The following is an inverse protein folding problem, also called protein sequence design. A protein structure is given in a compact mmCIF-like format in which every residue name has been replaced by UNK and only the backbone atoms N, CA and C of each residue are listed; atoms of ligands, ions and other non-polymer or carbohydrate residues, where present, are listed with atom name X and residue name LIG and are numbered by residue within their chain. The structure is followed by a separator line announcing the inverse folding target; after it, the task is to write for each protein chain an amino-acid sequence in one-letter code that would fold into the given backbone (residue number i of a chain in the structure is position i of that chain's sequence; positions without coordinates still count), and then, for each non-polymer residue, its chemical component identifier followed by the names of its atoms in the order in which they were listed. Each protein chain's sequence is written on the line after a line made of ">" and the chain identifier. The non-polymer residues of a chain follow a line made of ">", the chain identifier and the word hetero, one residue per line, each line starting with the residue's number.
data_IF_079702395219
#
_entry.id   IF_079702395219
#
_cell.length_a   1.000
_cell.length_b   1.000
_cell.length_c   1.000
_cell.angle_alpha   90.00
_cell.angle_beta   90.00
_cell.angle_gamma   90.00
#
_symmetry.space_group_name_H-M   'P 1'
#
loop_
_entity.id
_entity.type
_entity.pdbx_description
1 polymer ?
#
# COMPACT_ATOMS: atom_id res chain seq x y z
N UNK A 1 -17.88 1.08 -12.23
CA UNK A 1 -16.72 1.71 -11.89
C UNK A 1 -17.81 3.22 -12.41
N UNK A 2 -17.84 4.31 -11.41
CA UNK A 2 -18.08 5.60 -12.13
C UNK A 2 -17.01 6.09 -11.53
N UNK A 3 -16.30 6.91 -12.48
CA UNK A 3 -15.06 7.87 -13.13
C UNK A 3 -15.42 9.09 -13.13
N UNK A 4 -14.67 10.44 -12.64
CA UNK A 4 -14.56 12.01 -13.51
C UNK A 4 -13.09 11.30 -14.49
N UNK A 5 -13.85 11.42 -15.92
CA UNK A 5 -12.87 11.56 -17.12
C UNK A 5 -12.04 12.94 -17.61
N UNK A 6 -12.28 13.42 -16.59
CA UNK A 6 -11.82 14.69 -17.24
C UNK A 6 -10.13 14.61 -17.18
N UNK A 7 -9.26 15.20 -18.12
CA UNK A 7 -7.74 15.14 -18.38
C UNK A 7 -7.02 15.91 -17.34
N UNK A 8 -7.02 15.43 -16.25
CA UNK A 8 -6.41 15.96 -15.00
C UNK A 8 -5.29 14.95 -14.76
N UNK A 9 -4.22 15.27 -15.03
CA UNK A 9 -3.11 14.10 -14.49
C UNK A 9 -2.83 14.18 -12.94
N UNK A 10 -3.60 15.09 -12.10
CA UNK A 10 -3.54 14.81 -10.34
C UNK A 10 -1.95 14.78 -10.46
N UNK A 11 -1.18 15.97 -10.63
CA UNK A 11 -0.02 16.20 -10.64
C UNK A 11 0.26 16.29 -9.25
N UNK A 12 -0.24 17.10 -8.84
CA UNK A 12 0.26 17.50 -7.02
C UNK A 12 -0.05 16.54 -6.10
N UNK A 13 -0.65 15.20 -6.54
CA UNK A 13 -0.94 13.85 -5.98
C UNK A 13 0.77 13.22 -6.71
N UNK A 14 0.64 12.56 -7.96
CA UNK A 14 1.80 12.43 -7.95
C UNK A 14 3.28 13.15 -7.35
N UNK A 15 3.30 14.02 -7.78
CA UNK A 15 4.31 14.73 -7.38
C UNK A 15 4.53 15.03 -5.21
N UNK A 16 3.85 14.99 -4.90
CA UNK A 16 4.09 14.72 -3.80
C UNK A 16 4.33 12.87 -2.89
N UNK A 17 4.19 12.00 -3.88
CA UNK A 17 3.70 10.64 -3.58
C UNK A 17 4.96 10.06 -4.39
N UNK A 18 5.90 10.56 -5.20
CA UNK A 18 7.05 10.34 -5.91
C UNK A 18 8.11 10.66 -4.66
N UNK A 19 8.95 9.25 -4.67
CA UNK A 19 10.30 9.76 -3.73
C UNK A 19 11.81 11.00 -4.06
N UNK A 20 11.62 11.59 -3.59
CA UNK A 20 12.52 12.50 -3.65
C UNK A 20 13.64 12.21 -4.40
N UNK A 21 13.97 13.00 -5.88
CA UNK A 21 15.18 12.94 -6.48
C UNK A 21 15.71 14.43 -6.49
N UNK A 22 16.76 14.63 -6.92
CA UNK A 22 17.60 16.14 -7.13
C UNK A 22 16.86 16.64 -8.41
N UNK A 23 16.11 17.48 -8.25
CA UNK A 23 15.09 18.32 -9.45
C UNK A 23 13.88 18.29 -8.67
N UNK A 24 13.09 19.57 -9.51
CA UNK A 24 11.59 20.28 -9.35
C UNK A 24 10.37 19.23 -8.87
N UNK A 25 11.14 18.01 -9.39
CA UNK A 25 9.51 17.19 -9.80
C UNK A 25 9.28 15.83 -9.09
N UNK A 26 9.81 15.98 -7.38
CA UNK A 26 9.30 14.82 -6.64
C UNK A 26 9.33 15.61 -5.53
N UNK A 27 8.02 14.97 -4.52
CA UNK A 27 7.81 16.54 -3.41
C UNK A 27 8.22 15.02 -1.81
N UNK A 28 7.65 14.19 -1.99
CA UNK A 28 7.94 13.05 -1.28
C UNK A 28 8.05 13.32 -0.20
N UNK A 29 6.30 13.71 0.06
CA UNK A 29 5.14 14.87 1.28
C UNK A 29 4.14 14.11 1.37
N UNK A 30 3.40 12.99 0.67
CA UNK A 30 2.23 12.35 1.20
C UNK A 30 2.56 10.93 1.78
N UNK A 31 3.35 11.09 2.98
CA UNK A 31 3.19 10.13 3.70
C UNK A 31 1.82 9.25 4.76
N UNK A 32 2.54 8.28 4.69
CA UNK A 32 1.07 7.14 5.13
C UNK A 32 1.80 6.85 6.93
N UNK A 33 0.41 7.18 7.43
CA UNK A 33 0.38 6.74 8.67
C UNK A 33 1.31 5.29 9.31
N UNK A 34 1.75 5.02 10.45
CA UNK A 34 1.49 4.14 11.25
C UNK A 34 0.27 2.83 11.21
N UNK A 35 -0.81 4.18 11.85
CA UNK A 35 -2.42 3.16 12.11
C UNK A 35 -2.28 2.92 10.29
N UNK A 36 -2.42 3.08 9.47
CA UNK A 36 -2.64 2.69 8.34
C UNK A 36 -2.32 1.21 7.64
N UNK A 37 -0.71 1.73 8.33
CA UNK A 37 0.56 0.79 7.68
C UNK A 37 -0.14 -0.68 8.42
N UNK A 38 -0.17 -0.51 9.98
CA UNK A 38 -1.02 -1.66 10.92
C UNK A 38 -2.88 -2.32 10.25
N UNK A 39 -2.78 -1.29 9.23
CA UNK A 39 -4.77 -1.97 9.25
C UNK A 39 -4.22 -3.32 8.03
N UNK A 40 -3.33 -2.88 7.24
CA UNK A 40 -3.25 -3.73 5.70
C UNK A 40 -2.82 -5.38 6.51
N UNK A 41 -3.22 -6.14 5.39
CA UNK A 41 -3.00 -8.02 6.36
C UNK A 41 -1.99 -8.64 6.30
N UNK A 42 -1.85 -9.74 6.62
CA UNK A 42 -0.62 -10.41 6.47
C UNK A 42 -0.72 -11.01 5.34
N UNK A 43 0.31 -11.18 5.25
CA UNK A 43 0.26 -12.36 3.80
C UNK A 43 -0.88 -13.69 3.60
N UNK A 44 -1.28 -14.18 4.65
CA UNK A 44 -2.29 -15.06 4.88
C UNK A 44 -4.13 -14.47 4.63
N UNK A 45 -3.55 -12.75 4.43
CA UNK A 45 -5.07 -12.05 4.65
C UNK A 45 -5.78 -11.72 5.86
N UNK A 46 -5.01 -12.53 7.01
CA UNK A 46 -5.70 -11.58 8.17
C UNK A 46 -5.73 -10.75 9.07
N UNK A 47 -5.76 -10.00 9.30
CA UNK A 47 -5.65 -9.25 10.55
C UNK A 47 -4.00 -9.14 11.46
N UNK A 48 -3.16 -8.24 11.18
CA UNK A 48 -1.93 -9.00 12.08
C UNK A 48 -1.49 -9.19 13.17
N UNK A 49 -2.48 -8.94 13.56
CA UNK A 49 -2.81 -9.48 15.32
C UNK A 49 -3.34 -10.32 15.27
N UNK A 50 -4.30 -11.22 14.72
CA UNK A 50 -5.05 -12.13 15.02
C UNK A 50 -4.04 -13.20 14.05
N UNK A 51 -3.07 -13.07 12.73
CA UNK A 51 -2.29 -13.90 12.19
C UNK A 51 -1.66 -14.65 13.24
N UNK A 52 -1.94 -16.05 13.42
CA UNK A 52 -0.94 -16.71 14.31
C UNK A 52 0.64 -17.25 13.18
N UNK A 53 0.60 -17.12 12.65
CA UNK A 53 1.87 -16.88 11.65
C UNK A 53 3.10 -15.70 11.37
N UNK A 54 2.29 -14.45 12.17
CA UNK A 54 2.42 -12.96 12.35
C UNK A 54 3.33 -13.11 13.14
N UNK A 55 4.21 -12.76 13.31
CA UNK A 55 5.33 -11.91 14.68
C UNK A 55 4.45 -10.86 15.11
N UNK A 56 3.52 -10.45 15.33
CA UNK A 56 2.74 -9.30 15.92
C UNK A 56 3.53 -8.55 16.66
N UNK A 57 4.13 -9.07 17.91
CA UNK A 57 4.96 -8.54 19.36
C UNK A 57 6.23 -8.01 18.95
N UNK A 58 6.82 -8.85 18.14
CA UNK A 58 7.79 -8.09 17.33
C UNK A 58 7.86 -7.40 15.98
N UNK A 59 7.01 -6.88 15.85
CA UNK A 59 6.45 -6.24 14.27
C UNK A 59 7.55 -4.88 13.93
N UNK A 60 7.97 -4.44 15.43
CA UNK A 60 8.74 -3.00 15.69
C UNK A 60 10.12 -3.02 15.62
N UNK A 61 10.38 -4.40 15.79
CA UNK A 61 12.10 -4.64 15.83
C UNK A 61 12.35 -4.76 14.15
N UNK A 62 13.66 -4.62 14.39
CA UNK A 62 14.32 -4.44 13.31
C UNK A 62 14.95 -5.73 12.33
N UNK A 63 14.77 -6.13 11.17
CA UNK A 63 15.49 -7.43 10.64
C UNK A 63 15.99 -7.35 8.83
N UNK A 64 17.17 -7.48 8.66
CA UNK A 64 17.54 -7.50 7.67
C UNK A 64 16.92 -9.03 6.63
N UNK A 65 16.34 -8.18 4.85
CA UNK A 65 16.03 -8.61 4.48
C UNK A 65 16.18 -8.70 3.15
N UNK A 66 16.66 -10.00 2.46
CA UNK A 66 16.36 -9.74 0.93
C UNK A 66 15.66 -10.51 -0.01
N UNK A 67 14.98 -9.99 -0.12
CA UNK A 67 13.72 -10.74 -1.28
C UNK A 67 12.97 -9.57 -1.80
N UNK A 68 11.73 -10.15 -2.89
CA UNK A 68 11.81 -9.61 -3.61
C UNK A 68 10.37 -8.42 -3.34
N UNK A 69 10.77 -8.27 -2.55
CA UNK A 69 10.08 -6.69 -1.72
C UNK A 69 10.52 -5.66 -1.05
N UNK A 70 11.77 -6.32 -0.29
CA UNK A 70 12.97 -5.40 0.52
C UNK A 70 13.95 -6.15 -0.05
N UNK A 71 15.50 -5.20 0.09
CA UNK A 71 17.03 -5.53 0.49
C UNK A 71 17.28 -4.80 1.17
N UNK A 72 17.44 -5.40 2.23
CA UNK A 72 18.00 -4.89 3.55
C UNK A 72 17.49 -4.32 4.87
N UNK A 73 18.19 -3.84 5.69
CA UNK A 73 17.56 -3.53 7.30
C UNK A 73 15.86 -2.77 7.24
N UNK A 74 14.90 -3.45 7.32
CA UNK A 74 13.44 -3.15 7.48
C UNK A 74 12.73 -3.07 8.67
N UNK A 75 11.62 -2.58 9.06
CA UNK A 75 10.95 -3.06 9.93
C UNK A 75 10.10 -4.14 9.79
N UNK A 76 9.93 -5.27 10.96
CA UNK A 76 9.49 -6.36 10.69
C UNK A 76 8.24 -5.82 10.54
N UNK A 77 7.26 -5.03 10.52
CA UNK A 77 5.98 -4.61 10.32
C UNK A 77 5.69 -4.72 8.85
N UNK A 78 6.83 -4.42 7.93
CA UNK A 78 6.67 -4.25 6.65
C UNK A 78 6.78 -5.62 5.78
N UNK A 79 7.00 -6.81 6.55
CA UNK A 79 7.57 -7.90 5.83
C UNK A 79 6.35 -9.13 6.02
N UNK A 80 5.65 -9.98 5.24
CA UNK A 80 4.74 -11.17 5.05
C UNK A 80 3.54 -10.47 5.39
N UNK A 81 3.67 -8.97 4.48
CA UNK A 81 2.53 -8.38 4.05
C UNK A 81 1.04 -8.49 2.93
N UNK A 82 0.41 -8.60 2.36
CA UNK A 82 -0.72 -8.90 1.82
C UNK A 82 -0.14 -8.24 0.50
N UNK A 83 -0.61 -8.42 -0.22
CA UNK A 83 0.29 -7.90 -1.59
C UNK A 83 -0.16 -6.18 -2.17
N UNK A 84 -1.52 -5.57 -1.63
CA UNK A 84 -1.75 -4.27 -1.49
C UNK A 84 -1.08 -3.72 -0.84
N UNK A 85 -0.36 -3.88 -0.01
CA UNK A 85 0.68 -3.33 0.84
C UNK A 85 1.76 -3.06 0.07
N UNK A 86 2.33 -3.72 -0.10
CA UNK A 86 3.47 -3.52 -1.31
C UNK A 86 2.91 -2.58 -2.67
N UNK A 87 2.08 -2.67 -3.00
CA UNK A 87 1.14 -1.73 -4.29
C UNK A 87 0.78 -0.50 -3.43
N UNK A 88 0.80 -0.23 -2.72
CA UNK A 88 0.23 1.42 -2.22
C UNK A 88 1.31 1.66 -1.01
N UNK A 89 2.12 0.97 -0.53
CA UNK A 89 3.11 1.63 0.74
C UNK A 89 4.45 1.71 0.13
N UNK A 90 5.43 2.74 0.05
CA UNK A 90 6.92 2.68 -0.16
C UNK A 90 7.08 2.19 1.67
N UNK A 91 8.13 1.74 1.39
CA UNK A 91 8.73 1.90 3.19
C UNK A 91 10.49 1.38 3.08
N UNK A 92 10.93 1.24 4.35
CA UNK A 92 12.65 1.25 4.35
C UNK A 92 13.26 0.43 3.75
N UNK A 93 14.05 0.28 2.74
CA UNK A 93 14.91 -0.52 1.73
C UNK A 93 13.70 -1.36 1.09
N UNK A 94 12.12 -1.26 1.03
CA UNK A 94 11.27 -1.54 -0.12
C UNK A 94 11.37 -0.75 -1.55
N UNK A 95 10.77 -1.01 -2.43
CA UNK A 95 11.13 -0.56 -3.75
C UNK A 95 9.17 0.22 -4.14
N UNK A 96 9.65 1.22 -4.88
CA UNK A 96 8.74 2.02 -5.84
C UNK A 96 9.21 1.80 -7.57
N UNK A 97 7.92 1.84 -7.76
CA UNK A 97 7.72 1.80 -9.35
C UNK A 97 7.89 3.17 -9.92
N UNK A 98 8.90 3.62 -10.61
CA UNK A 98 8.80 4.84 -10.77
C UNK A 98 9.84 5.08 -12.07
N UNK A 99 9.43 5.83 -13.44
CA UNK A 99 10.77 6.40 -14.17
C UNK A 99 12.06 7.11 -13.46
N UNK A 100 13.55 6.37 -13.84
CA UNK A 100 14.17 6.77 -12.99
C UNK A 100 14.97 7.81 -14.02
N UNK A 101 15.48 8.63 -13.44
CA UNK A 101 16.03 9.82 -13.56
C UNK A 101 17.04 10.18 -14.80
N UNK A 102 17.90 8.69 -14.65
CA UNK A 102 19.12 8.94 -15.48
C UNK A 102 19.07 8.09 -16.82
N UNK A 103 17.78 8.06 -17.21
CA UNK A 103 17.47 7.84 -18.39
C UNK A 103 18.46 5.87 -19.00
N UNK A 104 19.00 5.19 -18.18
CA UNK A 104 19.55 4.53 -18.05
C UNK A 104 18.46 3.41 -17.66
N UNK A 105 18.79 2.34 -19.02
CA UNK A 105 17.74 0.99 -18.31
C UNK A 105 16.69 0.61 -18.08
N UNK A 106 15.96 -0.40 -18.70
CA UNK A 106 14.62 -0.77 -18.77
C UNK A 106 14.39 -1.52 -17.09
N UNK A 107 15.24 -2.10 -16.76
CA UNK A 107 14.63 -2.81 -15.64
C UNK A 107 14.99 -1.62 -14.39
N UNK A 108 15.77 -0.36 -14.87
CA UNK A 108 15.55 0.97 -13.57
C UNK A 108 14.46 1.33 -13.71
N UNK A 109 13.22 1.43 -13.92
CA UNK A 109 12.17 1.97 -13.83
C UNK A 109 11.58 1.51 -12.23
N UNK A 110 12.87 1.01 -10.86
CA UNK A 110 12.33 0.83 -9.64
C UNK A 110 13.16 1.27 -9.46
N UNK A 111 12.67 1.91 -7.86
CA UNK A 111 14.21 2.68 -7.02
C UNK A 111 13.66 2.07 -5.84
N UNK A 112 15.12 1.67 -5.49
CA UNK A 112 15.07 1.37 -3.63
C UNK A 112 14.56 2.83 -2.67
N UNK A 113 13.65 2.47 -1.91
CA UNK A 113 13.13 3.56 -0.86
C UNK A 113 13.63 3.99 0.34
N UNK A 114 14.75 4.42 0.99
CA UNK A 114 15.13 4.51 1.76
C UNK A 114 15.00 6.05 2.79
N UNK A 115 14.10 5.92 4.24
CA UNK A 115 13.98 6.67 4.30
C UNK A 115 14.24 7.34 5.94
N UNK A 116 15.30 6.89 6.49
CA UNK A 116 16.22 7.02 7.54
C UNK A 116 16.46 8.44 7.56
N UNK A 117 16.80 8.94 8.57
CA UNK A 117 17.16 10.86 8.26
C UNK A 117 18.34 11.22 7.51
N UNK A 118 19.27 10.31 7.20
CA UNK A 118 20.57 10.95 6.53
C UNK A 118 20.58 10.21 5.29
N UNK A 119 19.43 9.15 4.90
CA UNK A 119 19.09 8.73 3.70
C UNK A 119 18.98 9.29 2.57
N UNK A 120 19.07 8.98 1.11
CA UNK A 120 18.68 9.89 -0.13
C UNK A 120 17.24 10.45 0.25
N UNK A 121 16.27 9.78 0.21
CA UNK A 121 15.07 10.16 0.75
C UNK A 121 14.57 10.70 1.80
N UNK A 122 15.61 10.42 2.87
CA UNK A 122 15.31 10.87 4.47
C UNK A 122 15.16 12.48 4.69
N UNK A 123 14.86 13.35 5.69
CA UNK A 123 15.11 14.64 6.21
C UNK A 123 16.48 14.86 5.62
N UNK A 124 17.41 14.36 5.50
CA UNK A 124 18.40 15.17 6.07
C UNK A 124 18.71 16.30 6.52
N UNK A 125 19.16 17.04 5.93
CA UNK A 125 19.13 19.09 6.01
C UNK A 125 17.96 19.48 5.24
N UNK A 126 16.98 18.67 4.83
CA UNK A 126 16.05 19.27 3.80
C UNK A 126 14.54 19.95 4.97
N UNK A 127 14.31 20.82 4.66
CA UNK A 127 12.96 21.57 5.19
C UNK A 127 11.61 21.44 5.05
N UNK A 128 12.13 20.82 3.41
CA UNK A 128 10.90 19.93 2.96
C UNK A 128 11.07 19.02 1.91
N UNK A 129 10.32 18.10 1.45
CA UNK A 129 10.23 17.10 0.31
C UNK A 129 10.99 15.82 1.32
N UNK A 130 10.39 16.06 1.90
CA UNK A 130 10.78 14.23 2.85
C UNK A 130 9.22 13.62 3.73
N UNK A 131 9.02 12.67 3.66
CA UNK A 131 7.50 12.19 4.54
C UNK A 131 8.21 12.49 5.99
N UNK A 132 7.37 12.50 6.72
CA UNK A 132 7.41 12.55 8.14
C UNK A 132 7.47 11.33 9.15
N UNK A 133 6.99 10.30 7.71
CA UNK A 133 6.40 9.40 8.87
C UNK A 133 6.95 8.05 8.76
N UNK A 134 8.36 7.98 7.59
CA UNK A 134 8.74 6.79 7.04
C UNK A 134 8.55 5.93 6.28
N UNK A 135 7.29 6.61 5.73
CA UNK A 135 6.31 5.68 4.75
C UNK A 135 5.76 6.84 3.98
N UNK A 136 6.02 6.41 2.38
CA UNK A 136 5.26 6.94 1.27
C UNK A 136 4.15 6.35 0.79
N UNK A 137 3.14 7.58 0.38
CA UNK A 137 1.83 6.80 -0.50
C UNK A 137 2.32 6.05 -2.08
N UNK A 138 2.08 5.51 -2.39
CA UNK A 138 2.39 4.85 -3.83
C UNK A 138 0.80 4.71 -4.84
N UNK A 139 -0.24 4.66 -4.18
CA UNK A 139 -1.50 4.59 -4.55
C UNK A 139 -2.15 6.12 -5.55
N UNK A 140 -2.22 5.92 -6.47
CA UNK A 140 -2.44 7.20 -7.34
C UNK A 140 -1.59 7.64 -7.44
N UNK A 141 -0.15 7.16 -7.66
CA UNK A 141 0.89 7.85 -8.84
C UNK A 141 0.61 6.08 -9.84
N UNK A 142 1.40 6.84 -11.05
CA UNK A 142 1.70 6.45 -12.05
C UNK A 142 3.05 5.85 -12.29
N UNK A 143 3.46 4.61 -12.41
CA UNK A 143 4.70 3.94 -12.79
C UNK A 143 5.39 4.80 -13.81
N UNK A 144 4.35 5.37 -14.93
CA UNK A 144 5.07 6.32 -15.53
C UNK A 144 4.98 7.46 -15.40
N UNK A 145 5.40 7.59 -14.30
CA UNK A 145 5.31 9.38 -13.53
C UNK A 145 6.63 10.04 -14.10
N UNK A 146 6.97 10.60 -14.93
CA UNK A 146 8.13 11.55 -15.45
C UNK A 146 8.84 12.75 -14.64
N UNK A 147 9.71 12.30 -13.83
CA UNK A 147 10.06 13.35 -13.18
C UNK A 147 11.38 13.59 -13.85
N UNK A 148 12.06 13.43 -15.03
CA UNK A 148 13.16 13.06 -15.36
C UNK A 148 13.64 14.75 -16.27
N UNK A 149 13.24 15.11 -16.83
CA UNK A 149 13.19 16.16 -17.71
C UNK A 149 12.34 17.77 -16.82
N UNK A 150 12.66 18.66 -17.50
CA UNK A 150 12.13 20.35 -17.05
C UNK A 150 10.72 20.16 -17.34
N UNK A 151 10.04 19.40 -18.59
CA UNK A 151 8.75 18.76 -18.82
C UNK A 151 9.00 17.53 -17.94
N UNK A 152 7.43 18.02 -16.75
CA UNK A 152 7.20 16.92 -16.14
C UNK A 152 5.79 16.69 -16.47
N UNK A 153 6.26 14.82 -16.84
CA UNK A 153 4.57 14.07 -17.60
C UNK A 153 3.94 13.75 -16.59
N UNK A 154 2.91 14.18 -16.19
CA UNK A 154 1.92 13.54 -15.18
C UNK A 154 1.17 12.95 -16.03
N UNK A 155 0.92 11.09 -16.25
CA UNK A 155 0.04 10.48 -16.89
C UNK A 155 -1.34 10.95 -16.29
N UNK A 156 -2.16 11.55 -17.28
CA UNK A 156 -3.31 11.53 -17.21
C UNK A 156 -4.35 9.89 -17.00
N UNK A 157 -5.20 9.93 -15.73
CA UNK A 157 -6.07 8.96 -15.36
C UNK A 157 -7.30 9.27 -15.08
N UNK A 158 -8.04 9.05 -15.22
CA UNK A 158 -9.85 8.97 -15.01
C UNK A 158 -9.33 8.71 -13.22
N UNK A 159 -10.47 9.78 -12.60
CA UNK A 159 -10.32 9.66 -11.35
C UNK A 159 -11.38 7.92 -10.53
N UNK A 160 -11.09 7.31 -10.14
CA UNK A 160 -12.26 6.55 -9.56
C UNK A 160 -13.06 7.39 -8.66
N UNK A 161 -14.24 8.05 -8.77
CA UNK A 161 -15.59 8.23 -8.13
C UNK A 161 -16.02 7.21 -7.02
N UNK A 162 -16.56 6.33 -8.21
CA UNK A 162 -17.08 5.26 -6.78
C UNK A 162 -16.68 3.83 -7.75
N UNK A 163 -16.40 2.96 -6.57
CA UNK A 163 -16.02 1.61 -7.27
C UNK A 163 -16.93 0.19 -6.65
N UNK A 164 -17.48 -0.71 -7.42
CA UNK A 164 -18.02 -1.75 -6.95
C UNK A 164 -17.48 -2.13 -5.61
N UNK A 165 -16.35 -2.24 -4.90
CA UNK A 165 -15.66 -2.96 -4.30
C UNK A 165 -16.22 -1.98 -2.97
N UNK A 166 -16.62 -0.79 -2.87
CA UNK A 166 -17.45 0.15 -1.76
C UNK A 166 -18.79 -0.83 -1.85
N UNK A 167 -19.38 -1.03 -2.71
CA UNK A 167 -20.99 -1.62 -2.57
C UNK A 167 -20.69 -3.29 -2.17
N UNK A 168 -19.44 -3.80 -2.63
CA UNK A 168 -19.40 -5.19 -1.92
C UNK A 168 -18.90 -4.76 -0.41
N UNK A 169 -18.31 -4.37 -0.03
CA UNK A 169 -18.21 -4.18 1.43
C UNK A 169 -19.45 -3.33 2.05
N UNK A 170 -20.05 -2.62 1.80
CA UNK A 170 -20.92 -2.23 2.15
C UNK A 170 -21.97 -3.50 2.39
N UNK A 171 -22.12 -4.12 1.38
CA UNK A 171 -22.77 -5.33 1.58
C UNK A 171 -22.51 -6.23 2.77
N UNK A 172 -21.74 -6.74 2.52
CA UNK A 172 -20.62 -7.32 3.55
C UNK A 172 -20.81 -6.92 4.82
N UNK A 173 -20.83 -5.89 5.18
CA UNK A 173 -20.87 -5.59 6.47
C UNK A 173 -21.84 -5.42 6.97
N UNK A 174 -23.54 -5.11 6.17
CA UNK A 174 -24.70 -5.57 6.39
C UNK A 174 -24.85 -6.65 6.64
N UNK A 175 -24.41 -7.45 5.91
CA UNK A 175 -25.04 -9.00 6.34
C UNK A 175 -24.09 -9.36 7.75
N UNK A 176 -22.69 -8.97 7.90
CA UNK A 176 -22.38 -9.24 8.87
C UNK A 176 -23.62 -9.16 10.05
N UNK A 177 -23.63 -7.56 10.43
CA UNK A 177 -24.41 -6.66 11.72
C UNK A 177 -26.00 -7.31 11.42
N UNK A 178 -26.55 -8.14 10.71
CA UNK A 178 -27.46 -9.07 10.89
C UNK A 178 -27.37 -10.32 11.34
N UNK A 179 -25.45 -10.97 11.51
CA UNK A 179 -25.92 -12.39 12.23
C UNK A 179 -25.48 -13.27 10.68
N UNK A 180 -25.31 -13.04 9.48
CA UNK A 180 -25.54 -13.57 8.05
C UNK A 180 -24.04 -13.77 8.34
N UNK A 181 -23.21 -14.35 8.40
CA UNK A 181 -21.75 -14.19 8.21
C UNK A 181 -21.02 -14.88 7.07
N UNK A 182 -22.17 -15.94 6.09
CA UNK A 182 -21.66 -16.80 5.28
C UNK A 182 -21.92 -15.95 4.14
N UNK A 183 -23.40 -14.84 3.87
CA UNK A 183 -23.66 -13.83 2.89
C UNK A 183 -22.43 -13.03 3.34
N UNK A 184 -22.22 -12.69 4.19
CA UNK A 184 -20.92 -11.47 4.47
C UNK A 184 -19.77 -12.15 3.74
N UNK A 185 -19.48 -13.24 4.05
CA UNK A 185 -17.81 -13.74 2.99
C UNK A 185 -18.17 -13.94 2.00
N UNK A 186 -19.61 -14.24 1.69
CA UNK A 186 -20.28 -14.32 -0.30
C UNK A 186 -19.84 -12.91 -0.64
N UNK A 187 -19.92 -11.92 -0.20
CA UNK A 187 -20.41 -10.44 -0.25
C UNK A 187 -18.95 -10.17 -0.64
N UNK A 188 -17.68 -10.48 0.40
CA UNK A 188 -16.46 -9.50 0.76
C UNK A 188 -15.70 -10.35 -0.43
N UNK A 189 -16.07 -12.13 -1.14
CA UNK A 189 -15.05 -12.66 -2.06
C UNK A 189 -14.12 -11.92 -3.05
N UNK A 190 -15.23 -11.18 -4.20
CA UNK A 190 -14.82 -11.00 -5.14
C UNK A 190 -13.84 -9.31 -4.74
N UNK A 191 -14.06 -9.02 -3.78
CA UNK A 191 -13.06 -7.80 -3.24
C UNK A 191 -11.80 -8.37 -3.07
N UNK A 192 -11.62 -9.49 -2.00
CA UNK A 192 -10.67 -10.39 -1.74
C UNK A 192 -9.38 -10.84 -2.51
N UNK A 193 -10.52 -11.85 -3.85
CA UNK A 193 -9.96 -12.70 -4.75
C UNK A 193 -9.05 -11.61 -5.57
N UNK A 194 -9.45 -10.34 -5.88
CA UNK A 194 -8.71 -9.14 -6.91
C UNK A 194 -7.93 -8.63 -5.98
N UNK A 195 -7.76 -8.23 -4.79
CA UNK A 195 -6.50 -8.16 -3.65
C UNK A 195 -5.91 -9.41 -3.70
N UNK A 196 -6.01 -10.71 -4.50
CA UNK A 196 -4.71 -11.80 -4.70
C UNK A 196 -4.54 -12.81 -2.97
N UNK A 197 -6.07 -12.38 -2.66
CA UNK A 197 -6.21 -13.06 -1.16
C UNK A 197 -7.15 -13.66 -1.47
N UNK A 198 -6.86 -14.96 -0.38
CA UNK A 198 -8.33 -16.22 0.06
C UNK A 198 -9.68 -15.65 0.08
N UNK A 199 -10.29 -16.12 -0.04
CA UNK A 199 -11.55 -16.06 0.81
C UNK A 199 -11.61 -16.07 2.20
N UNK A 200 -12.70 -14.98 2.98
CA UNK A 200 -12.60 -14.97 4.30
C UNK A 200 -12.49 -15.89 5.38
N UNK A 201 -13.52 -16.51 4.76
CA UNK A 201 -13.61 -18.17 5.49
C UNK A 201 -12.64 -19.33 5.40
N UNK A 202 -12.16 -19.34 4.21
CA UNK A 202 -11.00 -19.90 4.32
C UNK A 202 -9.93 -19.34 4.96
N UNK A 203 -9.43 -18.18 4.69
CA UNK A 203 -8.65 -17.77 5.17
C UNK A 203 -8.34 -18.05 7.10
N UNK A 204 -9.23 -17.93 7.58
CA UNK A 204 -9.57 -18.38 8.91
C UNK A 204 -9.77 -19.61 9.45
N UNK A 205 -10.44 -20.54 8.79
CA UNK A 205 -10.06 -22.07 8.85
C UNK A 205 -9.03 -22.48 8.70
N UNK A 206 -7.81 -21.92 7.67
CA UNK A 206 -6.40 -21.82 7.35
C UNK A 206 -5.53 -22.04 9.02
N UNK A 207 -6.19 -21.06 9.56
CA UNK A 207 -5.27 -20.12 11.33
C UNK A 207 -6.01 -20.92 11.98
N UNK A 208 -6.90 -21.74 11.74
CA UNK A 208 -7.86 -22.19 13.02
C UNK A 208 -8.38 -21.62 13.91
N UNK A 209 -8.46 -20.28 12.94
CA UNK A 209 -9.90 -19.38 13.72
C UNK A 209 -10.85 -19.16 13.37
N UNK A 210 -12.21 -18.85 14.38
CA UNK A 210 -13.59 -19.15 14.27
C UNK A 210 -13.80 -17.36 13.57
N UNK A 211 -14.52 -17.53 12.40
CA UNK A 211 -15.14 -16.29 11.82
C UNK A 211 -16.63 -15.88 12.34
N UNK A 212 -16.37 -14.92 13.25
CA UNK A 212 -17.69 -14.71 14.27
C UNK A 212 -18.46 -13.77 13.47
N UNK A 213 -19.38 -12.86 14.15
CA UNK A 213 -19.83 -11.67 14.09
C UNK A 213 -18.61 -10.50 13.63
N UNK A 214 -18.45 -10.29 14.48
CA UNK A 214 -17.26 -9.27 15.57
C UNK A 214 -16.15 -9.15 14.21
N UNK A 215 -15.38 -10.44 13.93
CA UNK A 215 -14.27 -10.67 13.12
C UNK A 215 -14.69 -10.25 11.58
N UNK A 216 -16.23 -10.20 10.87
CA UNK A 216 -16.70 -10.28 9.94
C UNK A 216 -16.89 -8.74 9.92
N UNK A 217 -17.23 -8.48 10.68
CA UNK A 217 -17.48 -6.49 10.65
C UNK A 217 -15.95 -6.28 10.57
N UNK A 218 -15.21 -6.51 11.26
CA UNK A 218 -13.49 -5.83 10.98
C UNK A 218 -13.41 -6.55 9.94
N UNK A 219 -13.36 -7.01 8.95
CA UNK A 219 -12.73 -7.44 7.81
C UNK A 219 -13.63 -6.88 6.79
N UNK A 220 -14.64 -6.23 6.70
CA UNK A 220 -15.37 -5.53 6.00
C UNK A 220 -15.52 -4.00 5.80
N UNK A 221 -14.90 -3.80 6.81
CA UNK A 221 -14.42 -2.20 7.06
C UNK A 221 -12.72 -1.93 6.71
#
# INVERSE_FOLDING_TARGET
>A
LWADTRKEGHYGLQYKSTPYRVGPSSGNGVGVTLTMVEMFYSKNGLPIDLDPEYDYTGRYRYGEYHNDVCDGVTMNLNIDREPRFYAWVAFQNGYYEVLRRDGADDNANIVQTRFRKNDVFGIKERTTNYTPTGYLNKKGCSPLYNNIQEDVAAPHYPWPVIRMAELYLNLAEAYANLGRIDEAAAALKPVRERAGLDPVDEAFEKAGLTLGRDEMIRMAR
#
